data_IF_134558922238
#
_entry.id   IF_134558922238
#
_cell.length_a   1.000
_cell.length_b   1.000
_cell.length_c   1.000
_cell.angle_alpha   90.00
_cell.angle_beta   90.00
_cell.angle_gamma   90.00
#
_symmetry.space_group_name_H-M   'P 1'
#
loop_
_entity.id
_entity.type
_entity.pdbx_description
1 polymer ?
#
# COMPACT_ATOMS: atom_id res chain seq x y z
N UNK A 1 10.99 -9.13 -5.29
CA UNK A 1 11.47 -8.71 -6.45
C UNK A 1 10.16 -7.77 -6.99
N UNK A 2 9.14 -9.04 -7.16
CA UNK A 2 7.75 -8.74 -7.75
C UNK A 2 6.92 -7.72 -6.57
N UNK A 3 7.04 -7.17 -5.22
CA UNK A 3 6.73 -6.73 -4.74
C UNK A 3 7.35 -4.72 -4.75
N UNK A 4 9.04 -5.00 -5.17
CA UNK A 4 9.76 -3.65 -4.88
C UNK A 4 9.29 -3.43 -6.53
N UNK A 5 9.33 -3.81 -7.64
CA UNK A 5 8.65 -3.26 -8.94
C UNK A 5 7.04 -2.72 -8.45
N UNK A 6 5.98 -2.88 -7.97
CA UNK A 6 5.19 -2.48 -7.80
C UNK A 6 5.22 -1.34 -7.15
N UNK A 7 5.89 -1.59 -6.14
CA UNK A 7 6.56 -0.34 -5.35
C UNK A 7 6.73 1.01 -6.09
N UNK A 8 8.11 0.59 -7.16
CA UNK A 8 8.29 2.08 -7.67
C UNK A 8 7.62 2.23 -9.04
N UNK A 9 6.76 1.48 -9.04
CA UNK A 9 5.90 1.63 -10.67
C UNK A 9 6.03 2.21 -11.44
N UNK A 10 7.67 1.27 -11.46
CA UNK A 10 8.27 0.88 -13.16
C UNK A 10 7.24 1.55 -14.64
N UNK A 11 5.88 1.09 -14.69
CA UNK A 11 5.12 1.68 -15.48
C UNK A 11 5.36 3.12 -16.10
N UNK A 12 4.86 3.90 -14.81
CA UNK A 12 4.82 5.14 -14.61
C UNK A 12 6.54 5.66 -15.41
N UNK A 13 7.63 5.04 -14.62
CA UNK A 13 9.15 5.57 -15.08
C UNK A 13 9.14 4.86 -16.32
N UNK A 14 8.88 3.79 -16.96
CA UNK A 14 9.00 3.52 -18.27
C UNK A 14 8.12 4.79 -19.67
N UNK A 15 7.17 4.50 -18.97
CA UNK A 15 5.92 5.83 -19.56
C UNK A 15 7.23 7.09 -19.87
N UNK A 16 7.40 7.87 -18.56
CA UNK A 16 8.58 8.77 -18.70
C UNK A 16 9.62 8.97 -20.02
N UNK A 17 10.28 7.98 -19.48
CA UNK A 17 11.54 7.92 -20.36
C UNK A 17 11.37 7.68 -22.47
N UNK A 18 10.12 7.29 -22.42
CA UNK A 18 9.82 6.60 -23.76
C UNK A 18 8.55 7.02 -24.73
N UNK A 19 8.06 8.31 -23.41
CA UNK A 19 6.69 9.15 -23.68
C UNK A 19 6.62 10.33 -24.28
N UNK A 20 5.92 10.48 -25.24
CA UNK A 20 5.81 11.56 -26.20
C UNK A 20 4.75 12.89 -25.39
N UNK A 21 5.07 13.75 -25.90
CA UNK A 21 4.10 15.11 -25.43
C UNK A 21 2.82 14.69 -24.66
N UNK A 22 2.27 14.02 -25.51
CA UNK A 22 0.82 13.25 -24.98
C UNK A 22 0.89 12.34 -23.65
N UNK A 23 1.64 11.53 -23.79
CA UNK A 23 1.62 10.92 -22.48
C UNK A 23 2.01 11.64 -21.50
N UNK A 24 2.75 12.15 -21.12
CA UNK A 24 3.75 13.42 -20.01
C UNK A 24 2.44 13.95 -19.51
N UNK A 25 1.70 14.21 -20.72
CA UNK A 25 0.16 15.22 -20.10
C UNK A 25 -0.54 14.26 -19.08
N UNK A 26 -0.83 12.58 -19.71
CA UNK A 26 -1.42 11.54 -19.04
C UNK A 26 -0.66 11.13 -17.77
N UNK A 27 0.58 11.51 -17.80
CA UNK A 27 1.57 10.97 -16.94
C UNK A 27 1.49 12.04 -15.38
N UNK A 28 1.00 13.19 -16.11
CA UNK A 28 1.28 14.04 -14.78
C UNK A 28 -0.62 14.16 -14.10
N UNK A 29 -1.51 13.94 -15.32
CA UNK A 29 -2.82 13.96 -14.76
C UNK A 29 -2.69 12.53 -13.52
N UNK A 30 -2.50 11.52 -14.01
CA UNK A 30 -2.25 9.94 -12.93
C UNK A 30 -1.74 10.47 -11.90
N UNK A 31 -0.43 11.17 -11.74
CA UNK A 31 0.45 11.32 -10.54
C UNK A 31 -0.49 12.82 -9.85
N UNK A 32 -1.05 13.45 -10.77
CA UNK A 32 -2.21 13.81 -9.75
C UNK A 32 -3.36 14.07 -9.50
N UNK A 33 -3.84 12.71 -9.59
CA UNK A 33 -4.91 11.49 -9.12
C UNK A 33 -4.17 10.66 -7.98
N UNK A 34 -3.08 10.80 -7.61
CA UNK A 34 -2.30 9.37 -7.05
C UNK A 34 -2.91 9.36 -5.37
N UNK A 35 -3.27 10.18 -4.76
CA UNK A 35 -3.36 10.42 -3.47
C UNK A 35 -4.24 9.14 -3.40
N UNK A 36 -6.09 8.88 -4.27
CA UNK A 36 -6.64 8.57 -4.35
C UNK A 36 -7.15 7.24 -4.89
N UNK A 37 -6.04 6.95 -5.58
CA UNK A 37 -5.77 6.08 -6.59
C UNK A 37 -6.49 5.07 -5.93
N UNK A 38 -7.47 4.01 -6.88
CA UNK A 38 -7.93 2.61 -6.44
C UNK A 38 -6.45 1.72 -6.94
N UNK A 39 -6.81 0.44 -6.22
CA UNK A 39 -5.68 -0.58 -6.39
C UNK A 39 -5.71 -1.16 -7.96
N UNK A 40 -4.35 -1.13 -8.10
CA UNK A 40 -3.90 -1.03 -9.16
C UNK A 40 -4.06 -3.05 -9.61
N UNK A 41 -3.45 -3.32 -10.92
CA UNK A 41 -3.82 -4.73 -11.13
C UNK A 41 -2.54 -5.30 -10.28
N UNK A 42 -1.21 -5.14 -10.32
CA UNK A 42 -0.46 -5.68 -9.74
C UNK A 42 -0.90 -5.42 -7.80
N UNK A 43 -1.34 -4.34 -7.42
CA UNK A 43 -1.97 -4.10 -6.31
C UNK A 43 -2.75 -5.16 -6.05
N UNK A 44 -4.09 -5.48 -6.70
CA UNK A 44 -4.55 -6.70 -6.38
C UNK A 44 -3.93 -8.49 -5.93
N UNK A 45 -2.99 -8.27 -6.82
CA UNK A 45 -2.03 -9.39 -6.60
C UNK A 45 -1.40 -9.87 -5.30
N UNK A 46 -0.62 -8.18 -4.88
CA UNK A 46 -0.38 -8.24 -3.50
C UNK A 46 -1.46 -8.25 -2.44
N UNK A 47 -2.80 -7.84 -2.46
CA UNK A 47 -3.73 -7.50 -1.49
C UNK A 47 -3.62 -9.60 -1.45
N UNK A 48 -3.94 -10.23 -2.61
CA UNK A 48 -4.04 -11.31 -2.78
C UNK A 48 -2.96 -12.39 -1.65
N UNK A 49 -1.60 -11.73 -1.41
CA UNK A 49 -0.63 -12.53 -1.16
C UNK A 49 -0.78 -12.12 0.32
N UNK A 50 -1.11 -10.84 0.78
CA UNK A 50 -1.39 -10.35 2.16
C UNK A 50 -2.49 -11.41 2.76
N UNK A 51 -3.54 -11.56 1.87
CA UNK A 51 -4.50 -12.75 2.72
C UNK A 51 -4.05 -13.73 2.60
N UNK A 52 -2.58 -14.59 1.82
CA UNK A 52 -2.88 -15.51 2.46
C UNK A 52 -1.87 -15.83 3.24
N UNK A 53 -1.34 -14.71 3.68
CA UNK A 53 0.00 -14.90 4.60
C UNK A 53 -1.13 -14.57 6.07
N UNK A 54 -1.94 -13.74 6.07
CA UNK A 54 -2.53 -13.52 7.24
C UNK A 54 -3.38 -15.35 7.17
N UNK A 55 -3.99 -15.90 6.61
CA UNK A 55 -4.54 -16.79 6.81
C UNK A 55 -3.72 -17.70 7.15
N UNK A 56 -1.87 -18.02 6.85
CA UNK A 56 -1.14 -19.04 7.47
C UNK A 56 -0.84 -18.77 8.83
N UNK A 57 -0.48 -17.39 9.02
CA UNK A 57 -0.46 -17.08 10.50
C UNK A 57 -1.76 -17.32 11.42
N UNK A 58 -3.18 -17.44 11.14
CA UNK A 58 -4.32 -17.88 11.66
C UNK A 58 -4.34 -19.15 11.67
N UNK A 59 -4.25 -20.01 10.99
CA UNK A 59 -3.52 -21.39 10.94
C UNK A 59 -2.83 -22.31 11.68
N UNK A 60 -1.59 -21.28 12.02
CA UNK A 60 -0.55 -21.59 13.42
C UNK A 60 -1.13 -21.37 14.21
N UNK A 61 -1.51 -19.85 14.63
CA UNK A 61 -2.16 -19.47 16.11
C UNK A 61 -3.59 -20.76 16.43
N UNK A 62 -4.75 -20.96 15.24
CA UNK A 62 -5.04 -22.04 16.04
C UNK A 62 -4.78 -23.35 16.29
N UNK A 63 -3.65 -23.57 15.37
CA UNK A 63 -2.94 -25.49 15.43
C UNK A 63 -1.97 -25.86 16.84
N UNK A 64 -1.01 -24.43 17.24
CA UNK A 64 -0.28 -24.18 18.04
C UNK A 64 -0.63 -24.49 19.66
N UNK A 65 -1.60 -23.08 19.25
CA UNK A 65 -2.54 -22.50 20.65
C UNK A 65 -1.39 -21.51 20.78
N UNK A 66 -2.31 -20.42 21.80
CA UNK A 66 -1.96 -18.65 21.89
C UNK A 66 -0.86 -19.22 22.81
N UNK A 67 -0.48 -19.53 23.53
CA UNK A 67 0.22 -19.60 24.97
C UNK A 67 1.77 -19.81 24.28
N UNK A 68 1.59 -21.13 23.62
CA UNK A 68 3.26 -21.28 22.30
C UNK A 68 3.57 -20.77 21.56
N UNK A 69 2.65 -19.84 20.95
CA UNK A 69 2.67 -19.06 19.95
C UNK A 69 3.76 -17.59 20.39
N UNK A 70 2.88 -16.99 21.71
CA UNK A 70 3.73 -15.80 22.15
C UNK A 70 4.97 -16.23 23.12
N UNK A 71 5.02 -17.33 23.36
CA UNK A 71 6.52 -17.74 24.25
C UNK A 71 7.68 -17.85 22.77
N UNK A 72 7.11 -17.84 21.32
CA UNK A 72 8.16 -17.88 20.35
C UNK A 72 8.44 -16.26 19.90
N UNK A 73 9.22 -15.89 19.60
CA UNK A 73 10.25 -14.59 19.60
C UNK A 73 9.48 -14.14 18.15
N UNK A 74 10.26 -15.63 17.59
CA UNK A 74 10.11 -15.23 15.80
C UNK A 74 8.70 -15.34 15.58
N UNK A 75 7.58 -16.03 16.38
CA UNK A 75 6.36 -15.87 15.93
C UNK A 75 5.50 -14.33 15.89
N UNK A 76 6.42 -13.47 17.11
CA UNK A 76 6.04 -12.19 17.48
C UNK A 76 6.27 -11.78 15.84
N UNK A 77 7.47 -11.99 15.79
CA UNK A 77 8.18 -10.56 14.55
C UNK A 77 7.20 -10.93 13.11
N UNK A 78 6.86 -12.28 13.08
CA UNK A 78 6.03 -12.97 12.08
C UNK A 78 4.36 -12.06 11.65
N UNK A 79 4.12 -11.99 12.86
CA UNK A 79 3.00 -11.28 13.56
C UNK A 79 2.76 -9.45 13.23
N UNK A 80 3.72 -9.37 13.66
CA UNK A 80 3.94 -7.76 13.66
C UNK A 80 4.30 -7.30 11.84
N UNK A 81 5.17 -8.27 11.18
CA UNK A 81 5.04 -7.77 9.47
C UNK A 81 3.50 -8.15 8.88
N UNK A 82 3.51 -9.01 9.43
CA UNK A 82 1.39 -9.51 9.06
C UNK A 82 0.41 -8.16 9.28
N UNK A 83 0.92 -7.58 10.47
CA UNK A 83 0.73 -6.28 10.73
C UNK A 83 0.80 -5.35 10.10
N UNK A 84 2.24 -4.71 9.65
CA UNK A 84 2.72 -3.85 8.91
C UNK A 84 1.54 -4.02 7.58
N UNK A 85 1.68 -5.07 7.01
CA UNK A 85 1.26 -5.71 5.78
C UNK A 85 -0.68 -4.83 5.33
N UNK A 86 -1.27 -5.34 7.29
CA UNK A 86 -2.95 -5.22 6.63
C UNK A 86 -2.91 -3.95 7.41
N UNK A 87 -1.87 -3.03 7.68
CA UNK A 87 -1.80 -1.26 8.02
C UNK A 87 -1.85 -0.66 6.76
N UNK A 88 -0.98 -1.19 5.81
CA UNK A 88 -0.60 -0.58 4.41
C UNK A 88 -1.86 -0.86 3.61
N UNK A 89 -2.80 -1.99 4.04
CA UNK A 89 -3.88 -1.73 3.00
C UNK A 89 -5.15 -0.90 3.81
N UNK A 90 -4.96 -0.99 5.03
CA UNK A 90 -6.23 -0.13 5.45
C UNK A 90 -5.76 1.61 5.52
N UNK A 91 -4.89 1.78 5.53
CA UNK A 91 -4.12 2.98 5.29
C UNK A 91 -4.44 3.55 3.75
N UNK A 92 -4.25 2.55 2.67
CA UNK A 92 -4.60 2.98 1.21
C UNK A 92 -6.32 3.25 1.14
N UNK A 93 -7.51 2.15 1.76
CA UNK A 93 -8.72 2.19 1.82
C UNK A 93 -8.66 3.58 2.39
N UNK A 94 -8.50 3.67 3.50
CA UNK A 94 -8.69 5.19 4.35
C UNK A 94 -8.67 6.49 3.23
N UNK A 95 -6.89 6.34 2.41
CA UNK A 95 -6.69 7.52 1.41
C UNK A 95 -8.07 7.49 0.27
N UNK A 96 -8.04 6.54 -0.39
CA UNK A 96 -9.61 6.11 -1.56
C UNK A 96 -10.69 6.72 -0.44
N UNK A 97 -11.18 6.25 0.62
CA UNK A 97 -12.32 6.63 1.28
C UNK A 97 -12.29 8.51 1.42
N UNK A 98 -11.07 8.88 1.35
CA UNK A 98 -11.33 10.74 2.19
C UNK A 98 -11.02 11.12 0.96
N UNK A 99 -10.35 11.00 -0.05
CA UNK A 99 -9.97 11.50 -1.74
C UNK A 99 -12.08 11.26 -2.00
N UNK A 100 -12.67 10.41 -2.29
CA UNK A 100 -13.72 9.87 -2.75
C UNK A 100 -14.83 10.61 -1.77
N UNK A 101 -14.43 10.87 -0.50
CA UNK A 101 -15.50 11.92 0.47
C UNK A 101 -15.36 13.64 -0.14
N UNK A 102 -14.57 13.86 -0.03
CA UNK A 102 -14.05 15.00 -0.27
C UNK A 102 -14.35 15.89 -1.63
N UNK A 103 -13.89 15.16 -2.74
CA UNK A 103 -14.86 14.83 -4.42
C UNK A 103 -16.12 15.45 -4.19
N UNK A 104 -16.74 14.39 -3.32
CA UNK A 104 -17.95 14.58 -2.82
C UNK A 104 -18.65 15.76 -2.70
N UNK A 105 -17.70 16.48 -1.49
CA UNK A 105 -17.79 17.57 -0.89
C UNK A 105 -17.15 19.23 -2.22
N UNK A 106 -16.87 18.58 -3.00
CA UNK A 106 -16.35 19.42 -3.75
C UNK A 106 -15.16 20.05 -3.87
N UNK A 107 -14.51 19.76 -2.51
CA UNK A 107 -13.36 20.04 -1.78
C UNK A 107 -11.97 19.62 -3.23
N UNK A 108 -11.23 20.45 -2.79
CA UNK A 108 -9.83 20.31 -3.93
C UNK A 108 -9.12 18.56 -3.67
N UNK A 109 -9.19 17.57 -4.01
CA UNK A 109 -8.90 16.33 -3.71
C UNK A 109 -7.20 16.36 -4.24
N UNK A 110 -7.33 16.89 -5.36
CA UNK A 110 -6.19 16.51 -6.08
C UNK A 110 -5.40 17.68 -6.68
N UNK A 111 -3.80 17.50 -5.56
CA UNK A 111 -2.72 18.48 -5.65
C UNK A 111 -1.45 17.40 -5.65
N UNK A 112 -0.65 18.26 -6.04
CA UNK A 112 0.83 17.59 -5.67
C UNK A 112 0.98 16.89 -4.67
N UNK A 113 1.85 15.80 -4.24
CA UNK A 113 2.93 15.51 -3.11
C UNK A 113 3.27 16.37 -2.26
N UNK A 114 3.75 17.34 -2.52
CA UNK A 114 4.62 18.18 -1.64
C UNK A 114 3.64 18.85 -1.36
N UNK A 115 2.54 19.24 -1.74
CA UNK A 115 1.25 19.64 -0.67
C UNK A 115 0.73 19.23 0.17
N UNK A 116 1.05 17.20 -0.05
CA UNK A 116 0.13 16.57 1.03
C UNK A 116 0.63 17.26 2.62
N UNK A 117 -0.48 16.57 3.61
CA UNK A 117 -0.05 16.64 4.72
C UNK A 117 0.92 15.35 5.28
N UNK A 118 1.50 16.18 6.83
CA UNK A 118 2.64 14.86 6.70
C UNK A 118 1.60 13.54 7.33
N UNK A 119 0.55 13.44 7.87
CA UNK A 119 -0.07 12.57 8.26
C UNK A 119 -1.19 11.94 7.18
N UNK A 120 -0.50 12.07 5.69
CA UNK A 120 -1.53 11.65 4.93
C UNK A 120 -1.27 9.89 4.99
N UNK A 121 -3.00 9.54 4.91
CA UNK A 121 -3.05 8.11 4.90
C UNK A 121 -1.99 7.16 3.44
N UNK A 122 -1.65 8.04 2.44
CA UNK A 122 -1.40 7.66 1.36
C UNK A 122 0.38 7.45 1.83
N UNK A 123 0.55 8.50 2.49
CA UNK A 123 2.37 8.37 2.96
C UNK A 123 2.60 7.39 3.69
N UNK A 124 1.83 7.39 4.98
CA UNK A 124 1.80 6.17 5.87
C UNK A 124 1.60 5.03 5.14
N UNK A 125 1.02 4.60 4.42
CA UNK A 125 0.83 3.37 4.09
C UNK A 125 2.16 3.16 3.24
N UNK A 126 2.72 4.00 2.40
CA UNK A 126 4.03 3.59 1.61
C UNK A 126 5.10 2.99 3.33
N UNK A 127 5.30 4.24 4.05
CA UNK A 127 6.01 3.73 5.28
C UNK A 127 5.53 2.74 5.93
N UNK A 128 4.74 1.82 6.25
CA UNK A 128 4.14 1.03 6.65
C UNK A 128 4.68 -0.36 5.83
N UNK A 129 4.08 -0.28 4.46
CA UNK A 129 4.57 -1.02 3.39
C UNK A 129 6.33 -1.52 3.29
N UNK A 130 7.24 -0.48 3.55
CA UNK A 130 8.21 -0.25 3.83
C UNK A 130 9.32 -0.95 4.66
N UNK A 131 8.54 -0.49 5.76
CA UNK A 131 8.79 -1.24 7.64
C UNK A 131 8.58 -2.55 7.35
N UNK A 132 7.31 -3.02 6.85
CA UNK A 132 6.87 -4.71 6.66
C UNK A 132 7.81 -5.39 5.48
N UNK A 133 8.32 -4.78 4.93
CA UNK A 133 9.72 -5.02 3.84
C UNK A 133 10.55 -5.65 4.43
N UNK A 134 11.22 -4.79 5.78
CA UNK A 134 12.23 -4.84 6.53
C UNK A 134 12.38 -6.00 7.20
N UNK A 135 11.41 -5.94 8.03
CA UNK A 135 11.48 -7.45 8.94
C UNK A 135 11.12 -8.98 7.89
N UNK A 136 11.13 -8.93 6.80
CA UNK A 136 11.21 -10.08 6.11
C UNK A 136 12.64 -10.53 5.06
#
# INVERSE_FOLDING_TARGET
MLLGAASQRIEILALEWFGTDWVQDIVKEWKRKERGALFGIAECGVILYVISLIWGELRSLWCDGLEEYISDLWNIVDFITNMFYVLWLALRMTSFYICWRDEREGKRTWYPREEWDTFEPMLLSEGAFAAGMIFR
#
